data_IF_875028985615
#
_entry.id   IF_875028985615
#
_cell.length_a   1.000
_cell.length_b   1.000
_cell.length_c   1.000
_cell.angle_alpha   90.00
_cell.angle_beta   90.00
_cell.angle_gamma   90.00
#
_symmetry.space_group_name_H-M   'P 1'
#
loop_
_entity.id
_entity.type
_entity.pdbx_description
1 polymer ?
#
# COMPACT_ATOMS: atom_id res chain seq x y z
N UNK A 1 -24.42 0.33 -9.18
CA UNK A 1 -23.21 1.15 -9.07
C UNK A 1 -21.74 0.93 -10.03
N UNK A 2 -21.05 1.78 -10.18
CA UNK A 2 -19.60 1.48 -10.64
C UNK A 2 -18.46 1.58 -9.35
N UNK A 3 -17.73 0.91 -9.59
CA UNK A 3 -16.37 1.14 -8.73
C UNK A 3 -15.51 2.49 -9.15
N UNK A 4 -15.49 2.72 -8.17
CA UNK A 4 -14.47 4.25 -7.90
C UNK A 4 -13.09 3.95 -7.54
N UNK A 5 -11.84 4.49 -8.10
CA UNK A 5 -10.92 4.24 -7.43
C UNK A 5 -10.29 4.95 -5.49
N UNK A 6 -11.55 5.35 -5.13
CA UNK A 6 -11.52 5.53 -4.07
C UNK A 6 -11.77 3.88 -3.00
N UNK A 7 -12.98 3.66 -3.76
CA UNK A 7 -12.81 1.91 -3.58
C UNK A 7 -11.83 0.62 -3.53
N UNK A 8 -11.14 1.04 -4.21
CA UNK A 8 -10.08 0.35 -4.29
C UNK A 8 -8.72 0.57 -3.26
N UNK A 9 -8.85 2.03 -3.00
CA UNK A 9 -7.66 2.66 -2.08
C UNK A 9 -8.37 2.16 -0.83
N UNK A 10 -8.97 2.09 -0.29
CA UNK A 10 -10.06 1.89 0.99
C UNK A 10 -9.61 0.18 0.84
N UNK A 11 -9.55 -0.68 0.31
CA UNK A 11 -9.30 -2.20 0.59
C UNK A 11 -7.65 -2.49 0.37
N UNK A 12 -7.10 -1.27 -0.24
CA UNK A 12 -6.02 -2.05 -0.90
C UNK A 12 -5.05 -2.46 0.28
N UNK A 13 -5.14 -1.50 1.55
CA UNK A 13 -3.78 -1.61 2.78
C UNK A 13 -4.15 -3.19 3.25
N UNK A 14 -4.81 -3.81 3.30
CA UNK A 14 -5.58 -5.26 4.64
C UNK A 14 -5.64 -5.99 3.64
N UNK A 15 -5.24 -6.12 2.02
CA UNK A 15 -4.88 -6.69 1.46
C UNK A 15 -3.57 -6.81 0.99
N UNK A 16 -2.83 -6.19 0.64
CA UNK A 16 -1.43 -5.69 0.30
C UNK A 16 -0.52 -5.90 1.58
N UNK A 17 -1.02 -5.71 2.91
CA UNK A 17 -0.09 -5.73 4.06
C UNK A 17 0.64 -7.10 4.78
N UNK A 18 -0.14 -8.36 3.63
CA UNK A 18 0.69 -9.59 3.92
C UNK A 18 1.16 -10.09 2.81
N UNK A 19 1.41 -9.08 1.68
CA UNK A 19 1.61 -9.29 0.21
C UNK A 19 3.07 -9.10 0.01
N UNK A 20 3.09 -7.67 0.61
CA UNK A 20 4.54 -7.14 0.03
C UNK A 20 5.36 -7.60 1.37
N UNK A 21 6.67 -8.12 0.91
CA UNK A 21 8.21 -8.69 1.25
C UNK A 21 9.02 -7.33 1.61
N UNK A 22 9.27 -6.95 2.40
CA UNK A 22 10.37 -6.24 2.59
C UNK A 22 11.86 -7.05 2.38
N UNK A 23 12.84 -5.76 1.76
CA UNK A 23 14.32 -6.40 2.40
C UNK A 23 14.63 -6.17 3.75
N UNK A 24 15.54 -7.36 3.95
CA UNK A 24 16.54 -6.80 5.21
C UNK A 24 16.74 -5.52 5.39
N UNK A 25 17.17 -4.45 4.63
CA UNK A 25 17.40 -3.53 4.62
C UNK A 25 16.26 -2.57 5.40
N UNK A 26 15.29 -2.91 4.63
CA UNK A 26 13.78 -2.29 4.88
C UNK A 26 13.73 -2.50 6.32
N UNK A 27 13.43 -3.99 7.10
CA UNK A 27 13.38 -4.08 7.86
C UNK A 27 14.31 -3.77 9.12
N UNK A 28 15.50 -3.49 8.81
CA UNK A 28 16.65 -2.76 9.48
C UNK A 28 16.56 -1.58 9.83
N UNK A 29 15.88 -0.70 8.56
CA UNK A 29 15.10 0.94 8.89
C UNK A 29 13.49 1.18 9.27
N UNK A 30 13.40 -0.32 10.18
CA UNK A 30 12.09 -0.19 10.62
C UNK A 30 10.92 0.07 10.15
N UNK A 31 10.93 -0.31 8.58
CA UNK A 31 9.77 0.05 7.47
C UNK A 31 8.93 -0.83 7.50
N UNK A 32 7.63 -0.68 7.58
CA UNK A 32 6.49 -1.61 7.85
C UNK A 32 6.33 -1.94 6.12
N UNK A 33 5.12 -2.71 6.06
CA UNK A 33 4.55 -2.98 4.95
C UNK A 33 3.48 -2.06 4.24
N UNK A 34 2.77 -1.82 5.53
CA UNK A 34 2.03 -0.15 5.69
C UNK A 34 2.26 0.67 5.09
N UNK A 35 4.09 1.20 5.70
CA UNK A 35 4.49 2.34 4.80
C UNK A 35 4.63 2.33 3.57
N UNK A 36 5.18 0.92 3.08
CA UNK A 36 5.43 1.22 1.81
C UNK A 36 4.00 1.37 1.08
N UNK A 37 2.95 0.26 1.43
CA UNK A 37 1.77 0.25 0.68
C UNK A 37 1.16 1.77 0.96
N UNK A 38 1.33 2.75 1.99
CA UNK A 38 0.81 3.76 1.91
C UNK A 38 1.56 4.64 0.93
N UNK A 39 2.73 4.75 0.82
CA UNK A 39 3.65 5.61 -0.22
C UNK A 39 3.22 5.79 -1.51
N UNK A 40 2.71 4.21 -1.81
CA UNK A 40 2.78 3.75 -3.45
C UNK A 40 1.32 4.03 -3.73
N UNK A 41 0.46 3.60 -2.85
CA UNK A 41 -1.06 4.53 -2.79
C UNK A 41 -1.21 6.01 -3.37
N UNK A 42 -0.30 6.99 -2.41
CA UNK A 42 -0.24 7.84 -2.47
C UNK A 42 -0.09 8.84 -3.60
N UNK A 43 1.43 7.88 -4.70
CA UNK A 43 2.38 8.23 -5.86
C UNK A 43 0.97 8.05 -6.88
N UNK A 44 -0.06 7.46 -6.23
CA UNK A 44 -1.04 6.91 -7.96
C UNK A 44 -1.66 8.18 -8.22
N UNK A 45 -1.80 9.05 -8.94
CA UNK A 45 -3.02 10.16 -9.49
C UNK A 45 -4.62 9.40 -9.71
N UNK A 46 -5.37 10.46 -9.13
CA UNK A 46 -6.86 9.80 -9.12
C UNK A 46 -7.15 11.04 -10.45
N UNK A 47 -7.72 10.25 -11.57
CA UNK A 47 -8.40 10.72 -12.64
C UNK A 47 -9.53 11.78 -11.81
#
# INVERSE_FOLDING_TARGET
GYVTPQDVKDVAPDILRHRVILTYEAEAEETTSDDVVRKVLESIPVP
#
